data_IF_274131169807
#
_entry.id   IF_274131169807
#
_cell.length_a   1.000
_cell.length_b   1.000
_cell.length_c   1.000
_cell.angle_alpha   90.00
_cell.angle_beta   90.00
_cell.angle_gamma   90.00
#
_symmetry.space_group_name_H-M   'P 1'
#
loop_
_entity.id
_entity.type
_entity.pdbx_description
1 polymer ?
#
# COMPACT_ATOMS: atom_id res chain seq x y z
N UNK A 1 -7.75 14.51 -13.85
CA UNK A 1 -7.02 15.04 -12.69
C UNK A 1 -7.39 13.51 -11.64
N UNK A 2 -6.65 12.54 -10.91
CA UNK A 2 -7.35 11.24 -10.61
C UNK A 2 -7.18 11.65 -8.72
N UNK A 3 -8.71 11.75 -8.50
CA UNK A 3 -8.74 12.15 -7.03
C UNK A 3 -7.69 10.45 -5.91
N UNK A 4 -7.53 11.23 -5.03
CA UNK A 4 -7.17 10.65 -4.17
C UNK A 4 -7.88 9.47 -3.54
N UNK A 5 -7.90 8.13 -3.30
CA UNK A 5 -8.57 6.98 -2.69
C UNK A 5 -8.82 7.46 -1.12
N UNK A 6 -9.58 7.30 -0.31
CA UNK A 6 -9.17 7.02 1.26
C UNK A 6 -9.08 5.49 1.29
N UNK A 7 -8.47 5.65 2.77
CA UNK A 7 -7.43 3.72 2.95
C UNK A 7 -9.72 3.14 2.76
N UNK A 8 -10.63 3.84 3.62
CA UNK A 8 -11.62 3.38 3.95
C UNK A 8 -12.27 2.48 2.68
N UNK A 9 -12.72 3.64 1.58
CA UNK A 9 -12.83 3.50 0.13
C UNK A 9 -12.12 2.46 -0.79
N UNK A 10 -11.23 1.92 -0.49
CA UNK A 10 -10.06 1.31 -1.12
C UNK A 10 -10.10 -0.19 -0.07
N UNK A 11 -10.21 -0.15 1.18
CA UNK A 11 -10.71 -1.38 1.89
C UNK A 11 -11.89 -2.17 1.22
N UNK A 12 -12.80 -1.58 1.14
CA UNK A 12 -14.06 -2.22 0.23
C UNK A 12 -13.75 -2.79 -0.39
N UNK A 13 -12.75 -2.95 -1.95
CA UNK A 13 -12.59 -3.89 -2.87
C UNK A 13 -11.85 -5.19 -2.42
N UNK A 14 -11.33 -4.79 -1.45
CA UNK A 14 -10.31 -6.34 -0.72
C UNK A 14 -11.50 -6.99 -0.19
N UNK A 15 -12.78 -6.47 0.56
CA UNK A 15 -13.70 -6.83 1.55
C UNK A 15 -14.25 -7.15 0.62
N UNK A 16 -14.60 -7.18 -0.13
CA UNK A 16 -15.53 -7.33 -1.59
C UNK A 16 -14.95 -8.87 -1.84
N UNK A 17 -13.63 -9.22 -1.96
CA UNK A 17 -12.77 -10.30 -2.47
C UNK A 17 -13.04 -11.04 -0.97
N UNK A 18 -13.31 -10.81 -0.37
CA UNK A 18 -13.15 -11.93 1.28
C UNK A 18 -12.07 -11.66 1.55
N UNK A 19 -10.94 -10.56 1.27
CA UNK A 19 -10.03 -10.33 2.11
C UNK A 19 -9.81 -9.75 3.39
N UNK A 20 -9.52 -10.59 4.11
CA UNK A 20 -9.59 -9.55 5.64
C UNK A 20 -8.32 -8.50 6.31
N UNK A 21 -8.53 -7.49 6.28
CA UNK A 21 -7.35 -6.66 6.38
C UNK A 21 -7.62 -6.51 7.96
N UNK A 22 -6.16 -6.28 8.54
CA UNK A 22 -5.96 -6.67 10.06
C UNK A 22 -5.44 -5.20 10.53
N UNK A 23 -5.02 -3.99 9.15
CA UNK A 23 -4.49 -2.90 9.93
C UNK A 23 -4.05 -2.11 8.19
N UNK A 24 -4.07 -1.10 8.30
CA UNK A 24 -4.03 -0.41 7.22
C UNK A 24 -3.45 1.02 7.47
N UNK A 25 -2.73 1.55 6.99
CA UNK A 25 -2.36 3.13 6.88
C UNK A 25 -1.69 3.80 5.36
N UNK A 26 -1.86 4.77 5.86
CA UNK A 26 -1.11 5.80 4.79
C UNK A 26 -0.06 5.92 4.51
N UNK A 27 1.08 5.69 3.88
CA UNK A 27 2.61 5.44 3.69
C UNK A 27 2.93 6.20 2.55
N UNK A 28 4.19 7.02 1.83
CA UNK A 28 4.68 7.47 1.24
C UNK A 28 5.26 6.56 0.21
N UNK A 29 5.48 7.02 -0.92
CA UNK A 29 5.59 6.06 -1.84
C UNK A 29 7.12 6.02 -2.40
N UNK A 30 7.68 6.91 -1.53
CA UNK A 30 9.22 6.69 -1.69
C UNK A 30 9.52 7.39 -3.17
N UNK A 31 9.09 7.84 -3.29
CA UNK A 31 8.99 9.32 -4.77
C UNK A 31 9.46 10.72 -3.51
N UNK A 32 10.18 11.23 -4.47
CA UNK A 32 10.13 13.05 -4.06
C UNK A 32 9.00 13.28 -5.10
N UNK A 33 7.74 13.92 -4.22
CA UNK A 33 7.16 15.03 -5.32
C UNK A 33 7.45 16.23 -5.00
N UNK A 34 6.57 16.96 -6.44
CA UNK A 34 7.23 18.21 -6.36
C UNK A 34 6.15 18.97 -5.33
N UNK A 35 6.47 19.90 -4.33
CA UNK A 35 5.65 20.50 -3.36
C UNK A 35 4.47 21.87 -4.02
N UNK A 36 3.61 21.70 -4.16
CA UNK A 36 2.57 22.72 -4.84
C UNK A 36 1.29 22.49 -4.72
N UNK A 37 0.27 23.71 -4.39
CA UNK A 37 -0.89 23.05 -4.01
C UNK A 37 -1.67 22.38 -5.29
N UNK A 38 -2.33 21.00 -4.61
CA UNK A 38 -2.91 20.57 -5.70
C UNK A 38 -2.08 19.50 -6.40
N UNK A 39 -0.65 19.41 -6.38
CA UNK A 39 -0.39 18.05 -6.68
C UNK A 39 -0.23 17.11 -5.58
N UNK A 40 0.42 15.73 -6.00
CA UNK A 40 -0.35 14.62 -5.48
C UNK A 40 0.31 14.55 -4.55
N UNK A 41 0.48 14.18 -3.14
CA UNK A 41 0.96 14.16 -2.29
C UNK A 41 2.36 13.20 -1.38
N UNK A 42 1.94 11.75 -2.90
CA UNK A 42 3.44 10.69 -3.09
C UNK A 42 2.73 10.23 -1.76
N UNK A 43 1.97 9.55 -1.68
CA UNK A 43 1.02 8.56 -0.59
C UNK A 43 0.41 7.71 -1.19
N UNK A 44 0.73 5.99 -0.79
CA UNK A 44 -0.40 5.02 -1.15
C UNK A 44 -0.96 4.44 -0.21
N UNK A 45 -2.07 4.16 0.03
CA UNK A 45 -2.86 2.93 0.96
C UNK A 45 -1.80 1.51 1.40
N UNK A 46 -1.41 1.24 2.71
CA UNK A 46 -1.14 -0.31 2.55
C UNK A 46 -2.07 -0.60 3.45
N UNK A 47 -2.15 -2.05 3.25
CA UNK A 47 -3.25 -3.09 4.15
C UNK A 47 -2.20 -4.13 4.51
N UNK A 48 -2.67 -4.62 6.15
CA UNK A 48 -1.97 -5.31 5.86
C UNK A 48 -3.28 -6.73 6.18
N UNK A 49 -2.80 -7.78 5.46
CA UNK A 49 -3.94 -9.13 4.86
C UNK A 49 -2.73 -10.34 5.11
N UNK A 50 -3.62 -11.64 5.63
CA UNK A 50 -3.05 -13.17 5.65
C UNK A 50 -2.16 -13.19 4.10
N UNK A 51 -0.81 -13.64 4.70
CA UNK A 51 -0.30 -13.84 3.42
C UNK A 51 -0.43 -14.77 2.37
N UNK A 52 -1.58 -15.53 3.15
CA UNK A 52 -2.54 -16.51 2.00
C UNK A 52 -3.29 -16.23 0.69
N UNK A 53 -3.62 -14.88 0.74
CA UNK A 53 -4.45 -13.85 0.14
C UNK A 53 -3.97 -12.74 -0.78
N UNK A 54 -2.45 -13.14 -0.44
CA UNK A 54 -1.72 -12.17 -1.55
C UNK A 54 -1.76 -11.63 -3.09
N UNK A 55 -2.04 -13.58 -3.76
CA UNK A 55 -2.34 -13.70 -4.73
C UNK A 55 -3.63 -12.98 -5.23
N UNK A 56 -4.76 -13.34 -4.27
CA UNK A 56 -5.80 -12.97 -4.39
C UNK A 56 -5.97 -11.13 -4.80
N UNK A 57 -4.95 -10.42 -3.46
CA UNK A 57 -4.75 -8.85 -3.76
C UNK A 57 -3.84 -8.55 -5.03
N UNK A 58 -3.36 -9.52 -5.61
CA UNK A 58 -2.50 -9.41 -6.78
C UNK A 58 -3.70 -9.05 -7.90
N UNK A 59 -4.43 -9.75 -8.03
CA UNK A 59 -5.70 -9.57 -9.15
C UNK A 59 -6.39 -8.68 -8.93
N UNK A 60 -6.65 -8.02 -7.82
CA UNK A 60 -7.27 -6.45 -7.66
C UNK A 60 -5.90 -5.68 -8.04
N UNK A 61 -4.88 -5.55 -8.54
CA UNK A 61 -3.84 -5.15 -8.94
C UNK A 61 -3.54 -4.25 -7.41
N UNK A 62 -3.49 -4.68 -6.28
CA UNK A 62 -2.40 -4.39 -5.23
C UNK A 62 -1.32 -5.28 -5.75
N UNK A 63 0.04 -4.63 -4.96
CA UNK A 63 1.91 -5.12 -4.77
C UNK A 63 2.43 -5.63 -3.52
N UNK A 64 2.37 -6.35 -3.34
CA UNK A 64 3.48 -6.49 -2.35
C UNK A 64 4.43 -5.26 -1.79
N UNK A 65 4.06 -4.67 -0.47
CA UNK A 65 4.96 -3.70 0.49
C UNK A 65 5.58 -4.52 1.95
N UNK A 66 6.84 -3.94 1.23
CA UNK A 66 8.04 -4.41 2.47
C UNK A 66 8.27 -2.98 3.26
N UNK A 67 8.03 -2.71 4.49
CA UNK A 67 8.93 -1.33 5.35
C UNK A 67 10.26 -2.30 5.52
N UNK A 68 11.10 -1.86 5.28
CA UNK A 68 12.51 -2.00 5.36
C UNK A 68 13.08 -3.35 4.78
N UNK A 69 14.12 -2.91 4.21
CA UNK A 69 15.25 -4.40 3.86
C UNK A 69 15.92 -4.62 4.51
N UNK A 70 15.93 -5.42 5.74
CA UNK A 70 17.32 -5.58 6.87
C UNK A 70 18.15 -6.02 5.61
N UNK A 71 18.91 -5.84 5.31
CA UNK A 71 20.19 -5.67 4.72
C UNK A 71 21.46 -6.14 6.53
N UNK A 72 21.19 -7.33 6.65
CA UNK A 72 22.52 -8.67 7.32
C UNK A 72 23.15 -8.38 7.00
N UNK A 73 24.17 -7.32 6.72
CA UNK A 73 25.33 -6.98 5.97
C UNK A 73 26.09 -8.45 6.99
N UNK A 74 26.56 -9.24 5.77
CA UNK A 74 27.48 -9.97 6.49
C UNK A 74 28.90 -9.24 6.59
N UNK A 75 28.99 -9.39 8.06
CA UNK A 75 30.44 -8.71 8.73
C UNK A 75 31.40 -9.92 8.18
N UNK A 76 31.91 -9.69 7.00
CA UNK A 76 33.66 -9.96 6.98
C UNK A 76 33.80 -10.38 8.52
#
# INVERSE_FOLDING_TARGET
>A
MGRPVSLDEMEKELRAANIAVQAKAKKADGIRHPQMCGASAGTMNVYRINRSELEKARVLGFVLYIEGILIAGAAA
#
